data_IF_149967493679
#
_entry.id   IF_149967493679
#
_cell.length_a   1.000
_cell.length_b   1.000
_cell.length_c   1.000
_cell.angle_alpha   90.00
_cell.angle_beta   90.00
_cell.angle_gamma   90.00
#
_symmetry.space_group_name_H-M   'P 1'
#
loop_
_entity.id
_entity.type
_entity.pdbx_description
1 polymer ?
#
# COMPACT_ATOMS: atom_id res chain seq x y z
N UNK A 1 3.82 42.83 48.30
CA UNK A 1 3.97 40.83 48.42
C UNK A 1 3.11 40.22 47.79
N UNK A 2 3.82 39.89 46.26
CA UNK A 2 4.69 38.19 46.27
C UNK A 2 3.33 37.53 46.19
N UNK A 3 3.01 37.52 45.20
CA UNK A 3 3.27 35.83 44.22
C UNK A 3 2.82 34.37 45.00
N UNK A 4 2.24 33.36 43.94
CA UNK A 4 1.84 32.06 44.33
C UNK A 4 0.48 31.97 44.54
N UNK A 5 -0.24 31.78 43.07
CA UNK A 5 -1.68 30.61 42.97
C UNK A 5 -1.67 30.81 41.33
N UNK A 6 -1.27 31.17 40.47
CA UNK A 6 -1.22 30.97 39.46
C UNK A 6 -0.17 29.65 38.76
N UNK A 7 -0.15 28.74 38.96
CA UNK A 7 0.54 27.48 38.71
C UNK A 7 -0.55 26.28 37.70
N UNK A 8 -1.29 26.83 37.13
CA UNK A 8 -1.86 25.24 36.74
C UNK A 8 -1.52 25.60 35.13
N UNK A 9 -0.15 25.88 34.52
CA UNK A 9 0.42 26.01 33.39
C UNK A 9 0.76 24.40 32.28
N UNK A 10 -0.24 23.95 31.92
CA UNK A 10 0.05 23.39 31.11
C UNK A 10 1.20 22.35 30.51
N UNK A 11 1.09 21.31 31.16
CA UNK A 11 2.10 20.32 30.33
C UNK A 11 1.29 19.26 29.34
N UNK A 12 1.13 19.74 28.15
CA UNK A 12 0.45 19.28 26.95
C UNK A 12 1.45 18.31 26.68
N UNK A 13 1.56 17.26 27.08
CA UNK A 13 2.43 16.15 26.40
C UNK A 13 2.60 15.96 25.01
N UNK A 14 3.04 16.43 24.28
CA UNK A 14 2.87 16.41 22.47
C UNK A 14 3.22 14.86 22.49
N UNK A 15 2.39 14.07 22.93
CA UNK A 15 2.84 12.48 22.74
C UNK A 15 2.75 12.44 20.84
N UNK A 16 4.02 12.23 20.31
CA UNK A 16 3.55 11.97 18.57
C UNK A 16 3.44 11.11 18.46
N UNK A 17 2.10 11.19 17.87
CA UNK A 17 1.32 10.02 17.42
C UNK A 17 1.65 10.30 16.17
N UNK A 18 2.39 8.99 15.95
CA UNK A 18 2.72 8.44 14.27
C UNK A 18 1.49 8.73 13.80
N UNK A 19 0.94 9.71 13.46
CA UNK A 19 -1.01 9.57 12.67
C UNK A 19 -0.37 8.61 11.23
N UNK A 20 -0.42 7.46 11.45
CA UNK A 20 -0.86 6.54 9.74
C UNK A 20 -1.67 7.65 9.45
N UNK A 21 -1.53 8.18 8.30
CA UNK A 21 -2.57 9.34 7.90
C UNK A 21 -3.66 8.39 6.96
N UNK A 22 -4.55 8.39 7.95
CA UNK A 22 -5.61 8.18 6.74
C UNK A 22 -6.81 9.25 6.30
N UNK A 23 -7.24 9.22 5.16
CA UNK A 23 -7.68 10.35 4.83
C UNK A 23 -9.21 10.22 5.03
N UNK A 24 -9.82 11.19 5.13
CA UNK A 24 -11.25 11.57 5.50
C UNK A 24 -12.20 11.43 3.81
N UNK A 25 -13.49 11.13 4.30
CA UNK A 25 -14.53 10.49 3.56
C UNK A 25 -14.37 11.42 1.61
N UNK A 26 -14.34 12.21 1.86
CA UNK A 26 -14.41 13.58 1.11
C UNK A 26 -13.04 13.52 0.28
N UNK A 27 -12.08 13.62 1.17
CA UNK A 27 -10.57 13.11 0.41
C UNK A 27 -10.93 12.08 -0.29
N UNK A 28 -10.79 11.38 0.58
CA UNK A 28 -11.22 9.47 -0.12
C UNK A 28 -11.89 9.56 -1.92
N UNK A 29 -13.17 10.39 -2.25
CA UNK A 29 -13.60 10.59 -2.41
C UNK A 29 -13.02 11.06 -3.97
N UNK A 30 -12.50 11.95 -3.70
CA UNK A 30 -12.01 13.15 -4.75
C UNK A 30 -10.53 11.95 -5.01
N UNK A 31 -9.95 11.42 -4.38
CA UNK A 31 -8.69 10.97 -4.96
C UNK A 31 -9.06 9.88 -6.07
N UNK A 32 -10.08 9.40 -5.89
CA UNK A 32 -10.68 8.00 -6.29
C UNK A 32 -11.07 8.44 -7.90
N UNK A 33 -11.72 9.85 -7.51
CA UNK A 33 -13.24 10.04 -8.76
C UNK A 33 -11.71 11.03 -9.80
N UNK A 34 -10.25 11.60 -9.43
CA UNK A 34 -9.55 12.17 -9.89
C UNK A 34 -8.67 10.82 -10.71
N UNK A 35 -8.59 10.15 -10.45
CA UNK A 35 -7.58 8.71 -10.90
C UNK A 35 -6.32 9.15 -10.29
N UNK A 36 -5.66 10.08 -9.24
CA UNK A 36 -5.34 10.56 -8.78
C UNK A 36 -4.87 10.35 -6.99
N UNK A 37 -4.24 9.20 -6.65
CA UNK A 37 -3.74 9.00 -5.54
C UNK A 37 -2.11 8.28 -5.38
N UNK A 38 -2.00 7.57 -4.07
CA UNK A 38 -0.69 6.96 -3.78
C UNK A 38 -1.46 5.93 -2.86
N UNK A 39 -1.14 4.66 -3.14
CA UNK A 39 -1.02 3.86 -1.78
C UNK A 39 0.21 3.48 -1.57
N UNK A 40 -0.03 3.61 0.17
CA UNK A 40 1.33 3.32 0.68
C UNK A 40 1.11 1.98 1.71
N UNK A 41 1.89 0.93 1.09
CA UNK A 41 1.83 -0.58 1.84
C UNK A 41 2.56 -0.02 3.41
N UNK A 42 1.84 -0.55 4.55
CA UNK A 42 2.06 -1.15 5.28
C UNK A 42 2.39 -2.36 5.84
N UNK A 43 1.89 -3.05 5.26
CA UNK A 43 2.09 -4.47 5.39
C UNK A 43 1.79 -5.44 4.49
N UNK A 44 2.13 -6.55 3.95
CA UNK A 44 3.02 -7.81 3.24
C UNK A 44 2.20 -9.29 3.55
N UNK A 45 1.16 -9.51 2.93
CA UNK A 45 0.46 -10.61 3.11
C UNK A 45 0.85 -11.67 2.12
N UNK A 46 2.09 -12.56 1.81
CA UNK A 46 1.89 -13.52 0.93
C UNK A 46 0.45 -14.72 1.29
N UNK A 47 0.83 -15.44 -0.40
CA UNK A 47 -0.58 -16.32 0.18
C UNK A 47 0.46 -17.84 0.98
N UNK A 48 -0.35 -18.24 2.00
CA UNK A 48 0.35 -19.15 2.74
C UNK A 48 0.33 -20.25 2.24
N UNK A 49 1.73 -20.79 2.27
CA UNK A 49 2.15 -22.29 1.91
C UNK A 49 3.41 -23.01 2.65
N UNK A 50 3.64 -23.89 3.05
CA UNK A 50 4.31 -24.32 3.92
C UNK A 50 5.55 -24.11 3.66
N UNK A 51 6.48 -23.59 2.81
CA UNK A 51 7.92 -23.32 2.38
C UNK A 51 8.00 -21.63 2.71
N UNK A 52 7.15 -20.96 2.16
CA UNK A 52 6.65 -19.54 2.84
C UNK A 52 6.37 -19.00 4.41
N UNK A 53 5.96 -19.94 4.86
CA UNK A 53 5.79 -20.31 6.26
C UNK A 53 6.83 -20.25 6.65
N UNK A 54 8.13 -21.40 6.44
CA UNK A 54 9.38 -21.87 7.04
C UNK A 54 10.25 -20.29 6.76
N UNK A 55 10.40 -19.78 5.56
CA UNK A 55 10.95 -19.02 5.41
C UNK A 55 10.23 -17.47 6.43
N UNK A 56 9.00 -17.26 6.78
CA UNK A 56 9.31 -16.10 7.32
C UNK A 56 8.80 -16.58 9.12
N UNK A 57 8.62 -17.49 9.62
CA UNK A 57 9.08 -18.32 10.63
C UNK A 57 10.70 -17.36 11.35
N UNK A 58 11.69 -17.73 10.36
CA UNK A 58 13.14 -17.41 10.48
C UNK A 58 13.21 -15.72 10.37
N UNK A 59 12.59 -15.05 9.94
CA UNK A 59 12.85 -13.32 9.69
C UNK A 59 12.18 -13.03 11.03
N UNK A 60 12.78 -11.58 11.20
CA UNK A 60 12.29 -10.93 12.70
C UNK A 60 11.49 -9.82 12.92
N UNK A 61 10.83 -9.88 11.32
CA UNK A 61 9.83 -9.09 11.10
C UNK A 61 8.30 -9.75 10.50
N UNK A 62 8.67 -11.45 10.55
CA UNK A 62 7.65 -12.25 10.08
C UNK A 62 7.01 -12.61 11.50
N UNK A 63 5.64 -12.06 11.76
CA UNK A 63 4.82 -12.42 12.51
C UNK A 63 3.71 -13.43 12.69
N UNK A 64 4.03 -14.53 13.26
CA UNK A 64 2.92 -15.68 13.44
C UNK A 64 1.74 -15.28 12.69
N UNK A 65 1.61 -15.97 11.48
CA UNK A 65 0.05 -15.45 10.90
C UNK A 65 0.42 -15.33 9.13
N UNK A 66 1.23 -14.95 8.75
CA UNK A 66 1.87 -14.84 7.47
C UNK A 66 1.51 -13.27 6.93
N UNK A 67 1.84 -12.55 7.64
CA UNK A 67 2.19 -11.17 7.59
C UNK A 67 3.57 -10.38 8.00
N UNK A 68 3.65 -9.47 7.28
CA UNK A 68 5.15 -9.05 7.13
C UNK A 68 4.66 -7.42 7.55
N UNK A 69 5.61 -7.00 8.95
CA UNK A 69 5.25 -5.54 8.60
C UNK A 69 6.20 -4.93 7.28
N UNK A 70 6.01 -3.98 6.54
CA UNK A 70 6.81 -3.02 6.23
C UNK A 70 7.26 -2.02 7.15
N UNK A 71 8.61 -1.70 7.29
CA UNK A 71 9.53 -0.60 7.97
C UNK A 71 9.71 0.11 6.50
N UNK A 72 9.59 1.39 6.66
CA UNK A 72 9.58 3.09 5.57
C UNK A 72 8.22 2.96 4.43
N UNK A 73 8.56 4.52 4.40
CA UNK A 73 7.41 5.17 3.52
C UNK A 73 7.52 4.94 1.40
N UNK A 74 8.39 3.75 1.72
CA UNK A 74 8.98 3.96 0.51
C UNK A 74 8.57 2.92 -0.72
N UNK A 75 7.23 2.03 0.23
CA UNK A 75 6.37 1.27 -0.25
C UNK A 75 5.45 1.61 -1.27
N UNK A 76 4.71 1.87 -2.61
CA UNK A 76 4.02 2.33 -2.98
C UNK A 76 3.29 1.68 -4.40
N UNK A 77 1.78 2.31 -4.77
CA UNK A 77 1.24 1.96 -5.74
C UNK A 77 0.69 3.41 -5.99
N UNK A 78 1.67 3.78 -7.07
CA UNK A 78 1.06 5.59 -7.59
C UNK A 78 0.09 5.13 -8.75
N UNK A 79 -0.56 6.01 -8.87
CA UNK A 79 -2.07 6.11 -10.01
C UNK A 79 -1.92 7.11 -10.19
N UNK A 80 -2.10 7.26 -11.46
CA UNK A 80 -2.31 8.87 -12.31
C UNK A 80 -3.13 8.81 -13.22
N UNK A 81 -3.81 9.72 -14.22
CA UNK A 81 -4.75 9.34 -15.05
C UNK A 81 -4.01 8.66 -16.62
N UNK A 82 -2.63 8.64 -16.56
CA UNK A 82 -2.24 8.22 -17.29
C UNK A 82 -1.17 7.05 -17.28
N UNK A 83 -0.53 7.01 -15.91
CA UNK A 83 0.49 6.80 -15.59
C UNK A 83 0.54 5.32 -14.75
N UNK A 84 0.69 4.04 -14.08
CA UNK A 84 0.82 3.49 -13.04
C UNK A 84 2.35 3.16 -12.57
N UNK A 85 2.86 3.55 -11.62
CA UNK A 85 3.89 3.29 -10.54
C UNK A 85 4.01 2.46 -9.55
N UNK A 86 4.43 1.11 -9.44
CA UNK A 86 3.85 0.11 -8.41
C UNK A 86 5.76 -0.26 -8.38
N UNK A 87 6.21 -0.19 -6.82
CA UNK A 87 7.38 0.08 -6.06
C UNK A 87 7.16 -0.62 -4.91
N UNK A 88 6.73 -2.63 -4.62
CA UNK A 88 6.22 -3.15 -3.48
C UNK A 88 7.39 -4.24 -3.27
N UNK A 89 7.87 -4.77 -2.68
CA UNK A 89 8.13 -5.84 -1.76
C UNK A 89 7.29 -6.56 -2.09
N UNK A 90 8.31 -8.46 -2.68
CA UNK A 90 7.64 -9.52 -2.81
C UNK A 90 8.35 -10.68 -1.86
N UNK A 91 7.43 -10.81 -1.11
CA UNK A 91 7.76 -12.64 -0.36
C UNK A 91 7.04 -13.59 -0.27
N UNK A 92 6.46 -14.33 -1.56
CA UNK A 92 5.89 -15.14 -1.97
C UNK A 92 6.52 -15.80 -3.11
N UNK A 93 5.99 -17.13 -3.56
CA UNK A 93 6.81 -17.88 -4.49
C UNK A 93 6.64 -17.84 -5.83
N UNK A 94 8.07 -17.98 -6.40
CA UNK A 94 8.34 -17.68 -7.74
C UNK A 94 8.23 -18.84 -8.37
N UNK A 95 7.40 -18.93 -9.67
CA UNK A 95 7.48 -20.53 -10.82
C UNK A 95 8.24 -20.24 -11.93
N UNK A 96 9.10 -18.90 -11.84
CA UNK A 96 9.84 -18.81 -13.27
C UNK A 96 10.90 -18.38 -12.56
N UNK A 97 11.66 -18.77 -12.84
CA UNK A 97 13.15 -17.72 -12.74
C UNK A 97 13.56 -16.49 -12.84
N UNK A 98 13.69 -15.57 -12.03
CA UNK A 98 13.72 -13.99 -12.76
C UNK A 98 14.94 -13.79 -13.76
N UNK A 99 15.23 -13.42 -14.36
CA UNK A 99 16.27 -12.87 -15.04
C UNK A 99 16.85 -11.89 -15.14
N UNK A 100 16.87 -11.38 -13.44
CA UNK A 100 17.70 -10.44 -12.67
C UNK A 100 17.28 -11.15 -11.34
N UNK A 101 18.29 -11.62 -10.63
CA UNK A 101 18.25 -11.65 -9.70
C UNK A 101 18.26 -11.02 -8.54
N UNK A 102 18.46 -9.80 -8.88
CA UNK A 102 18.68 -8.18 -7.98
C UNK A 102 16.96 -7.51 -8.41
N UNK A 103 16.36 -8.21 -8.94
CA UNK A 103 14.69 -7.33 -9.13
C UNK A 103 14.42 -8.12 -8.39
N UNK A 104 14.11 -8.50 -6.94
CA UNK A 104 13.28 -9.17 -6.48
C UNK A 104 11.82 -8.80 -5.81
N UNK A 105 11.41 -7.65 -6.41
CA UNK A 105 10.45 -6.95 -5.99
C UNK A 105 8.96 -7.04 -7.09
N UNK A 106 7.78 -6.34 -6.77
CA UNK A 106 6.78 -5.98 -8.37
C UNK A 106 6.99 -4.35 -8.21
N UNK A 107 8.32 -4.63 -9.18
CA UNK A 107 8.28 -2.51 -9.72
C UNK A 107 8.55 -2.79 -10.77
N UNK A 108 7.21 -1.75 -11.39
CA UNK A 108 6.99 -1.82 -12.69
C UNK A 108 6.09 -0.06 -12.85
N UNK A 109 6.46 0.69 -14.18
CA UNK A 109 5.91 1.55 -14.46
C UNK A 109 5.15 1.19 -15.94
N UNK A 110 3.80 1.55 -16.13
CA UNK A 110 2.50 1.11 -16.99
C UNK A 110 2.04 2.53 -17.58
N UNK A 111 2.41 2.95 -18.63
CA UNK A 111 1.40 3.49 -19.47
C UNK A 111 -0.04 3.21 -20.19
N UNK A 112 0.31 1.73 -20.12
CA UNK A 112 -0.89 1.22 -21.26
C UNK A 112 -1.64 0.15 -20.08
N UNK A 113 -2.56 0.61 -19.99
CA UNK A 113 -3.25 -0.22 -18.75
C UNK A 113 -4.95 -0.19 -19.06
N UNK A 114 -5.65 -0.74 -18.33
CA UNK A 114 -7.32 0.01 -18.25
C UNK A 114 -7.41 0.07 -16.82
N UNK A 115 -8.35 0.89 -16.50
CA UNK A 115 -8.24 1.36 -15.17
C UNK A 115 -9.86 1.35 -14.91
N UNK A 116 -11.02 0.72 -14.37
CA UNK A 116 -12.08 0.24 -13.70
C UNK A 116 -12.86 1.06 -12.21
N UNK A 117 -13.01 1.66 -11.82
CA UNK A 117 -13.42 1.74 -10.28
C UNK A 117 -15.11 1.69 -10.30
N UNK A 118 -15.11 0.58 -9.13
CA UNK A 118 -16.73 0.43 -8.86
C UNK A 118 -16.95 0.42 -7.33
N UNK A 119 -18.05 1.21 -7.46
CA UNK A 119 -18.22 1.98 -5.87
C UNK A 119 -19.12 -0.07 -4.68
N UNK A 120 -18.66 -0.01 -4.23
CA UNK A 120 -19.26 -0.28 -3.17
C UNK A 120 -20.47 -0.61 -2.14
N UNK A 121 -21.05 -1.77 -2.16
CA UNK A 121 -22.96 -1.39 -1.57
C UNK A 121 -23.08 -0.79 0.17
N UNK A 122 -21.74 -1.15 0.28
CA UNK A 122 -21.58 -1.13 1.98
C UNK A 122 -21.00 0.38 2.20
N UNK A 123 -20.52 1.35 0.98
CA UNK A 123 -19.19 2.38 0.90
C UNK A 123 -18.15 1.95 0.94
N UNK A 124 -17.18 2.60 -0.05
CA UNK A 124 -15.79 2.84 -0.25
C UNK A 124 -15.71 1.88 -1.94
N UNK A 125 -14.66 1.93 -2.17
CA UNK A 125 -14.37 1.55 -3.97
C UNK A 125 -14.04 0.70 -4.09
N UNK A 126 -13.88 -0.36 -5.20
CA UNK A 126 -12.97 -1.15 -5.78
C UNK A 126 -12.20 -0.73 -7.05
N UNK A 127 -11.21 -0.73 -6.97
CA UNK A 127 -10.26 -0.15 -8.39
C UNK A 127 -9.77 -1.50 -8.94
N UNK A 128 -9.39 -1.47 -9.89
CA UNK A 128 -8.88 -2.26 -10.52
C UNK A 128 -8.32 -2.37 -11.87
N UNK A 129 -6.88 -2.49 -11.78
CA UNK A 129 -6.25 -2.09 -13.01
C UNK A 129 -5.07 -3.26 -13.76
N UNK A 130 -5.47 -2.89 -14.91
CA UNK A 130 -4.31 -3.88 -15.93
C UNK A 130 -3.73 -3.62 -16.37
N UNK A 131 -2.21 -3.88 -16.26
CA UNK A 131 -1.58 -3.28 -17.51
C UNK A 131 -1.02 -4.05 -18.80
N UNK A 132 -1.20 -3.35 -19.77
CA UNK A 132 -0.61 -4.13 -20.99
C UNK A 132 0.90 -4.35 -21.50
N UNK A 133 1.28 -3.53 -21.02
CA UNK A 133 3.14 -3.42 -20.77
C UNK A 133 3.85 -3.84 -20.22
N UNK A 134 3.00 -4.64 -19.05
CA UNK A 134 3.96 -5.26 -18.40
C UNK A 134 3.54 -6.87 -17.99
N UNK A 135 4.88 -7.24 -18.15
CA UNK A 135 5.02 -8.79 -18.08
C UNK A 135 4.45 -10.12 -17.34
N UNK A 136 5.18 -8.74 -16.21
CA UNK A 136 4.69 -9.59 -14.86
C UNK A 136 3.20 -10.19 -14.22
N UNK A 137 2.77 -8.56 -14.38
CA UNK A 137 1.53 -8.59 -13.58
C UNK A 137 0.42 -8.57 -14.38
N UNK A 138 -0.40 -9.32 -14.14
CA UNK A 138 -2.09 -9.89 -14.79
C UNK A 138 -2.35 -8.31 -14.56
N UNK A 139 -2.61 -8.32 -13.00
CA UNK A 139 -3.63 -7.18 -12.20
C UNK A 139 -3.26 -6.74 -11.09
N UNK A 140 -4.16 -5.67 -10.97
CA UNK A 140 -3.96 -5.12 -9.57
C UNK A 140 -5.56 -4.76 -9.20
N UNK A 141 -6.33 -5.19 -7.67
CA UNK A 141 -7.27 -4.98 -7.27
C UNK A 141 -6.90 -4.12 -5.99
N UNK A 142 -7.46 -2.58 -5.75
CA UNK A 142 -7.55 -1.88 -4.54
C UNK A 142 -9.03 -1.56 -3.99
N UNK A 143 -8.89 -2.23 -3.34
CA UNK A 143 -10.07 -1.85 -2.13
C UNK A 143 -10.26 -0.94 -1.34
N UNK A 144 -10.70 0.15 -1.76
CA UNK A 144 -10.53 1.17 -0.66
C UNK A 144 -11.95 1.54 0.05
N UNK A 145 -11.76 1.72 1.68
CA UNK A 145 -12.87 1.96 2.45
C UNK A 145 -12.80 3.65 2.02
N UNK A 146 -14.01 4.00 2.60
CA UNK A 146 -14.16 5.59 2.86
C UNK A 146 -13.62 6.63 3.77
N UNK A 147 -12.62 6.12 4.30
CA UNK A 147 -11.73 6.46 5.23
C UNK A 147 -10.41 6.36 4.50
N UNK A 148 -10.06 5.89 3.48
CA UNK A 148 -8.72 6.00 2.97
C UNK A 148 -7.56 4.56 3.13
N UNK A 149 -8.39 3.41 4.23
CA UNK A 149 -7.90 2.51 4.38
C UNK A 149 -7.79 1.73 3.04
N UNK A 150 -7.01 1.05 2.70
CA UNK A 150 -6.88 -0.19 1.50
C UNK A 150 -6.09 -1.57 1.28
N UNK A 151 -6.92 -2.35 0.75
CA UNK A 151 -6.30 -3.61 1.00
C UNK A 151 -5.73 -3.81 -0.91
N UNK A 152 -4.43 -3.99 -1.01
CA UNK A 152 -4.06 -4.16 -2.86
C UNK A 152 -3.82 -5.41 -2.95
N UNK A 153 -4.49 -6.24 -3.81
CA UNK A 153 -4.22 -7.78 -4.14
C UNK A 153 -3.28 -7.50 -5.58
N UNK A 154 -2.00 -8.20 -5.58
CA UNK A 154 -1.59 -8.49 -7.09
C UNK A 154 -1.36 -9.51 -7.60
N UNK A 155 -1.48 -9.46 -8.73
CA UNK A 155 -2.18 -11.22 -9.03
C UNK A 155 -1.19 -10.81 -10.28
N UNK A 156 -0.22 -11.94 -10.56
CA UNK A 156 1.14 -12.18 -10.94
C UNK A 156 0.84 -13.44 -12.20
N UNK A 157 1.49 -13.18 -13.19
CA UNK A 157 1.76 -14.44 -14.38
C UNK A 157 2.64 -15.66 -13.84
N UNK A 158 3.57 -14.99 -13.51
CA UNK A 158 4.88 -16.34 -13.00
C UNK A 158 5.24 -16.45 -11.78
N UNK A 159 4.15 -15.37 -10.60
CA UNK A 159 4.31 -15.09 -9.17
C UNK A 159 3.09 -16.07 -8.12
N UNK A 160 3.01 -16.36 -6.97
CA UNK A 160 1.91 -16.53 -6.49
C UNK A 160 2.02 -15.02 -5.93
N UNK A 161 -0.06 -14.98 -5.90
CA UNK A 161 -0.32 -13.72 -5.59
C UNK A 161 -0.29 -13.36 -4.08
N UNK A 162 0.07 -11.82 -4.09
CA UNK A 162 0.29 -11.21 -2.95
C UNK A 162 -0.93 -10.03 -2.08
N UNK A 163 -1.21 -9.92 -1.28
CA UNK A 163 -2.23 -9.00 -1.14
C UNK A 163 -1.30 -8.03 0.30
N UNK A 164 -1.44 -6.26 -0.04
CA UNK A 164 -0.70 -5.45 1.30
C UNK A 164 -2.27 -4.93 1.54
N UNK A 165 -1.85 -4.88 3.24
CA UNK A 165 -2.73 -3.75 3.60
C UNK A 165 -1.74 -2.11 3.19
N UNK A 166 -2.56 -0.63 3.53
CA UNK A 166 -1.90 0.52 3.54
C UNK A 166 -3.47 1.69 3.98
N UNK A 167 -2.89 2.45 3.21
CA UNK A 167 -3.50 3.88 2.99
C UNK A 167 -3.51 4.18 1.70
N UNK A 168 -4.75 5.15 1.27
CA UNK A 168 -4.09 6.10 0.21
C UNK A 168 -3.78 7.80 0.56
N UNK A 169 -3.10 8.25 -0.30
CA UNK A 169 -3.02 9.66 0.44
C UNK A 169 -3.19 10.45 -0.43
N UNK A 170 -2.93 11.71 -0.81
CA UNK A 170 -2.78 12.55 -1.75
C UNK A 170 -0.85 12.29 -2.09
N UNK A 171 -0.78 12.22 -3.56
CA UNK A 171 0.65 12.51 -4.26
C UNK A 171 1.32 13.51 -3.44
N UNK A 172 2.11 13.60 -2.97
CA UNK A 172 3.48 14.40 -2.74
C UNK A 172 3.83 15.28 -3.95
N UNK A 173 3.83 16.50 -4.12
CA UNK A 173 4.45 16.86 -5.23
C UNK A 173 5.38 16.73 -4.98
N UNK A 174 6.73 16.47 -6.10
CA UNK A 174 8.08 16.32 -6.09
C UNK A 174 8.32 17.51 -5.83
N UNK A 175 8.98 18.22 -5.05
CA UNK A 175 9.78 19.72 -5.08
C UNK A 175 10.70 19.57 -6.12
N UNK A 176 10.53 19.73 -6.93
CA UNK A 176 11.29 19.90 -8.09
C UNK A 176 12.83 20.94 -7.38
#
# INVERSE_FOLDING_TARGET
>A
MKTFKKLLALLIVFSTVQAFAQTDKETTAKLVADQHLVFNATSAMPMANAEVNAVLNKMQNGSGGGMIQLSGSQYQLKINKDSVEAYLPYYGRAYTASMNPDDSGIKFKSKKFSYKTTKKKKGGWIINIAPKDNREVQNLSLSVSENGYAVLNVNSNNRQSISFNGTIAEPKEDKK
#
